data_IF_212894302932
#
_entry.id   IF_212894302932
#
_cell.length_a   1.000
_cell.length_b   1.000
_cell.length_c   1.000
_cell.angle_alpha   90.00
_cell.angle_beta   90.00
_cell.angle_gamma   90.00
#
_symmetry.space_group_name_H-M   'P 1'
#
loop_
_entity.id
_entity.type
_entity.pdbx_description
1 polymer ?
#
# COMPACT_ATOMS: atom_id res chain seq x y z
N UNK A 1 29.97 -21.27 -39.81
CA UNK A 1 29.34 -22.14 -39.01
C UNK A 1 30.46 -22.57 -37.34
N UNK A 2 30.11 -23.26 -36.29
CA UNK A 2 30.45 -22.33 -35.23
C UNK A 2 31.29 -23.08 -34.38
N UNK A 3 32.41 -22.69 -33.02
CA UNK A 3 32.21 -22.63 -32.32
C UNK A 3 33.15 -21.51 -31.36
N UNK A 4 32.56 -20.81 -30.73
CA UNK A 4 33.52 -19.89 -29.82
C UNK A 4 32.32 -19.48 -28.76
N UNK A 5 31.68 -20.22 -27.89
CA UNK A 5 31.23 -20.11 -26.68
C UNK A 5 31.86 -20.29 -25.32
N UNK A 6 32.28 -19.28 -25.17
CA UNK A 6 32.01 -19.35 -23.38
C UNK A 6 32.58 -17.80 -22.80
N UNK A 7 31.61 -17.17 -21.98
CA UNK A 7 32.46 -16.58 -21.01
C UNK A 7 31.94 -14.89 -20.81
N UNK A 8 31.14 -14.52 -20.82
CA UNK A 8 30.04 -13.08 -20.25
C UNK A 8 29.61 -13.50 -19.48
N UNK A 9 29.62 -13.97 -18.13
CA UNK A 9 28.59 -13.72 -16.88
C UNK A 9 29.35 -12.79 -15.93
N UNK A 10 29.14 -11.78 -15.70
CA UNK A 10 29.24 -10.89 -14.51
C UNK A 10 29.24 -9.26 -14.70
N UNK A 11 27.80 -8.76 -15.17
CA UNK A 11 27.28 -7.40 -14.68
C UNK A 11 26.15 -7.78 -14.41
N UNK A 12 25.85 -7.37 -12.98
CA UNK A 12 24.47 -7.10 -12.49
C UNK A 12 23.93 -5.49 -13.17
N UNK A 13 23.06 -5.82 -14.45
CA UNK A 13 22.72 -4.10 -14.45
C UNK A 13 21.42 -4.77 -13.95
N UNK A 14 20.89 -3.48 -12.84
CA UNK A 14 20.00 -2.99 -12.30
C UNK A 14 19.01 -2.50 -13.16
N UNK A 15 18.10 -3.34 -13.38
CA UNK A 15 16.65 -3.15 -14.52
C UNK A 15 16.00 -2.29 -13.75
N UNK A 16 15.82 -1.08 -14.00
CA UNK A 16 14.78 0.14 -14.05
C UNK A 16 13.42 -0.18 -14.71
N UNK A 17 12.71 -0.49 -14.12
CA UNK A 17 11.46 -0.97 -14.93
C UNK A 17 10.61 0.22 -15.69
N UNK A 18 11.36 1.00 -15.86
CA UNK A 18 10.68 2.64 -16.55
C UNK A 18 11.02 2.77 -18.14
N UNK A 19 10.64 1.50 -19.06
CA UNK A 19 11.24 1.27 -19.85
C UNK A 19 10.73 0.36 -21.11
N UNK A 20 9.82 0.72 -20.92
CA UNK A 20 8.27 -0.33 -22.16
C UNK A 20 7.94 1.08 -22.68
N UNK A 21 7.65 1.60 -24.21
CA UNK A 21 6.58 2.65 -24.80
C UNK A 21 7.02 3.77 -25.08
N UNK A 22 7.67 3.76 -26.30
CA UNK A 22 6.99 4.24 -27.36
C UNK A 22 7.88 4.45 -28.99
N UNK A 23 7.21 3.54 -30.10
CA UNK A 23 7.23 4.02 -31.35
C UNK A 23 8.56 4.41 -32.03
N UNK A 24 9.05 3.53 -33.09
CA UNK A 24 8.58 4.15 -34.15
C UNK A 24 8.97 3.20 -35.41
N UNK A 25 7.96 3.29 -36.69
CA UNK A 25 7.80 2.03 -37.77
C UNK A 25 9.40 2.41 -38.52
N UNK A 26 9.87 1.26 -39.13
CA UNK A 26 10.04 1.23 -40.87
C UNK A 26 10.70 2.50 -41.15
N UNK A 27 11.86 2.04 -42.49
CA UNK A 27 12.93 2.05 -43.70
C UNK A 27 12.86 3.67 -43.70
N UNK A 28 14.02 4.07 -43.71
CA UNK A 28 14.64 3.72 -45.48
C UNK A 28 16.24 4.68 -45.87
N UNK A 29 16.81 3.93 -46.04
CA UNK A 29 17.84 4.23 -46.54
C UNK A 29 18.66 5.43 -47.56
N UNK A 30 19.26 6.24 -47.65
CA UNK A 30 19.90 7.14 -48.39
C UNK A 30 21.53 7.88 -48.24
N UNK A 31 21.97 7.26 -48.58
CA UNK A 31 23.40 7.46 -49.37
C UNK A 31 24.41 9.13 -48.85
N UNK A 32 25.79 8.73 -48.60
CA UNK A 32 26.88 8.85 -49.24
C UNK A 32 27.14 10.76 -48.67
N UNK A 33 28.00 11.20 -47.43
CA UNK A 33 29.73 10.98 -48.04
C UNK A 33 30.25 12.20 -48.91
N UNK A 34 31.05 13.10 -47.88
CA UNK A 34 32.38 14.06 -48.47
C UNK A 34 33.02 14.79 -47.64
N UNK A 35 34.08 14.37 -46.92
CA UNK A 35 35.31 15.06 -46.23
C UNK A 35 35.62 16.56 -47.06
N UNK A 36 35.91 17.60 -46.79
CA UNK A 36 37.68 17.91 -46.42
C UNK A 36 37.59 19.18 -45.79
N UNK A 37 38.69 19.69 -44.78
CA UNK A 37 39.82 20.66 -44.67
C UNK A 37 39.66 22.30 -44.66
N UNK A 38 39.80 22.83 -43.08
CA UNK A 38 40.37 23.93 -42.77
C UNK A 38 40.24 24.90 -43.67
N UNK A 39 39.92 26.41 -43.39
CA UNK A 39 41.20 27.83 -42.79
C UNK A 39 39.74 28.87 -42.11
N UNK A 40 40.87 29.71 -41.90
CA UNK A 40 40.79 30.02 -40.85
C UNK A 40 40.23 31.60 -40.75
N UNK A 41 39.54 32.45 -39.94
CA UNK A 41 39.74 33.77 -39.44
C UNK A 41 39.14 34.86 -38.26
N UNK A 42 40.07 34.68 -37.35
CA UNK A 42 40.09 35.62 -36.27
C UNK A 42 38.93 36.69 -34.98
N UNK A 43 39.36 36.55 -33.94
CA UNK A 43 39.15 37.57 -32.91
C UNK A 43 37.86 37.32 -31.87
N UNK A 44 38.36 37.61 -31.00
CA UNK A 44 39.02 38.64 -29.88
C UNK A 44 38.91 37.43 -28.07
N UNK A 45 39.99 37.63 -27.89
CA UNK A 45 40.40 37.80 -26.49
C UNK A 45 41.18 39.06 -26.08
N UNK A 46 40.59 39.67 -24.74
CA UNK A 46 41.61 39.49 -23.35
C UNK A 46 41.46 39.38 -22.05
N UNK A 47 41.79 38.61 -21.26
CA UNK A 47 43.17 39.05 -20.35
C UNK A 47 42.19 39.63 -19.00
N UNK A 48 42.36 39.22 -17.98
CA UNK A 48 43.52 38.80 -16.94
C UNK A 48 43.03 38.58 -15.65
N UNK A 49 43.39 37.33 -15.08
CA UNK A 49 43.86 37.09 -13.83
C UNK A 49 43.50 37.84 -12.66
N UNK A 50 43.24 37.27 -11.26
CA UNK A 50 43.09 37.76 -10.28
C UNK A 50 42.56 36.57 -8.87
N UNK A 51 43.61 36.05 -8.38
CA UNK A 51 42.82 34.99 -6.90
C UNK A 51 42.52 36.11 -5.97
N UNK A 52 41.37 35.76 -4.96
CA UNK A 52 41.33 35.88 -3.35
C UNK A 52 40.19 34.83 -3.29
N UNK A 53 40.55 33.83 -2.53
CA UNK A 53 39.91 32.98 -1.29
C UNK A 53 39.03 34.12 -0.30
N UNK A 54 37.13 34.24 -0.50
CA UNK A 54 36.78 34.79 0.41
C UNK A 54 35.51 33.46 0.72
N UNK A 55 35.99 32.94 1.65
CA UNK A 55 34.45 32.50 2.26
C UNK A 55 33.45 32.66 2.35
N UNK A 56 32.60 32.29 1.50
CA UNK A 56 30.70 32.64 1.73
C UNK A 56 30.68 31.49 2.56
N UNK A 57 29.96 31.98 4.01
CA UNK A 57 29.57 31.19 4.95
C UNK A 57 28.26 30.60 4.35
N UNK A 58 27.88 29.40 3.40
CA UNK A 58 26.81 29.25 3.80
C UNK A 58 26.28 27.97 4.66
N UNK A 59 25.25 28.59 5.89
CA UNK A 59 24.93 28.28 6.61
C UNK A 59 24.45 26.68 7.00
N UNK A 60 24.48 26.47 7.95
CA UNK A 60 23.40 24.94 7.72
C UNK A 60 22.40 24.97 7.74
N UNK A 61 21.96 24.23 6.73
CA UNK A 61 20.73 24.42 6.35
C UNK A 61 20.63 22.94 5.73
N UNK A 62 19.12 22.11 6.96
CA UNK A 62 18.67 20.98 6.38
C UNK A 62 19.05 20.53 5.14
N UNK A 63 20.07 20.12 4.53
CA UNK A 63 19.80 19.15 3.36
C UNK A 63 18.47 17.76 3.90
N UNK A 64 17.80 17.77 2.72
CA UNK A 64 16.88 16.81 1.86
C UNK A 64 18.03 15.22 2.28
N UNK A 65 18.49 15.03 3.26
CA UNK A 65 19.41 13.79 3.05
C UNK A 65 18.02 12.20 4.04
N UNK A 66 17.44 11.77 2.85
CA UNK A 66 16.42 11.03 3.63
C UNK A 66 16.21 9.89 2.54
N UNK A 67 15.85 10.32 1.31
CA UNK A 67 14.86 9.31 0.45
C UNK A 67 15.82 8.55 -0.63
N UNK A 68 16.86 8.85 -0.60
CA UNK A 68 17.96 8.14 -2.13
C UNK A 68 19.20 7.82 -1.46
N UNK A 69 19.31 7.25 -0.73
CA UNK A 69 20.27 5.90 -1.13
C UNK A 69 19.54 4.44 0.32
N UNK A 70 18.71 3.66 -0.59
CA UNK A 70 17.91 3.09 0.05
C UNK A 70 19.32 1.38 0.47
N UNK A 71 19.95 1.65 1.35
CA UNK A 71 21.03 1.20 1.54
C UNK A 71 21.33 -0.40 1.11
N UNK A 72 22.32 -0.83 0.92
CA UNK A 72 22.27 -2.25 1.05
C UNK A 72 22.14 -3.18 1.79
N UNK A 73 21.63 -2.63 3.46
CA UNK A 73 20.91 -2.87 4.46
C UNK A 73 19.08 -3.02 4.17
N UNK A 74 18.71 -2.47 3.66
CA UNK A 74 17.10 -2.87 3.00
C UNK A 74 17.11 -3.67 2.09
N UNK A 75 17.90 -4.17 0.40
CA UNK A 75 17.60 -4.88 0.01
C UNK A 75 18.81 -6.18 0.16
N UNK A 76 19.51 -6.70 0.69
CA UNK A 76 20.17 -7.54 1.81
C UNK A 76 18.75 -8.73 2.62
N UNK A 77 17.65 -7.78 2.81
CA UNK A 77 17.03 -8.37 3.56
C UNK A 77 15.40 -8.92 2.69
N UNK A 78 15.68 -8.72 1.69
CA UNK A 78 14.23 -9.34 0.56
C UNK A 78 14.84 -10.51 0.20
N UNK A 79 14.23 -11.78 0.29
CA UNK A 79 14.10 -12.76 -0.30
C UNK A 79 13.23 -13.29 -1.84
N UNK A 80 13.76 -13.12 -2.91
CA UNK A 80 12.76 -12.79 -4.37
C UNK A 80 12.77 -14.08 -4.73
N UNK A 81 11.10 -14.86 -4.13
CA UNK A 81 11.12 -15.81 -5.04
C UNK A 81 9.92 -15.48 -6.52
N UNK A 82 9.62 -16.78 -7.05
CA UNK A 82 8.83 -16.65 -8.29
C UNK A 82 7.70 -15.94 -8.07
N UNK A 83 6.65 -15.99 -6.96
CA UNK A 83 5.54 -14.98 -6.47
C UNK A 83 5.68 -13.83 -5.18
N UNK A 84 6.12 -13.91 -4.47
CA UNK A 84 6.30 -12.54 -3.73
C UNK A 84 7.80 -12.10 -3.35
N UNK A 85 7.95 -11.09 -2.99
CA UNK A 85 9.49 -10.29 -2.30
C UNK A 85 9.44 -10.60 -0.72
N UNK A 86 9.58 -11.55 -0.24
CA UNK A 86 9.42 -12.18 1.25
C UNK A 86 10.71 -10.99 2.28
N UNK A 87 10.60 -10.60 2.92
CA UNK A 87 11.00 -9.60 4.06
C UNK A 87 11.49 -11.13 4.78
N UNK A 88 12.65 -10.69 5.27
CA UNK A 88 13.41 -12.01 5.97
C UNK A 88 14.24 -11.06 7.09
N UNK A 89 13.62 -9.88 7.54
CA UNK A 89 14.42 -9.37 8.78
C UNK A 89 13.46 -9.32 9.71
N UNK A 90 13.29 -8.60 11.03
CA UNK A 90 11.82 -8.79 11.87
C UNK A 90 11.22 -8.79 11.38
N UNK A 91 10.15 -9.26 12.42
CA UNK A 91 8.97 -8.76 11.95
C UNK A 91 7.71 -8.37 13.03
N UNK A 92 7.04 -7.87 12.90
CA UNK A 92 5.84 -8.01 14.07
C UNK A 92 5.02 -9.01 14.18
N UNK A 93 4.56 -9.10 15.64
CA UNK A 93 3.26 -10.07 16.08
C UNK A 93 2.22 -10.63 15.25
N UNK A 94 2.26 -9.58 13.97
CA UNK A 94 0.78 -9.93 12.78
C UNK A 94 1.64 -10.08 11.67
N UNK A 95 2.94 -10.69 11.15
CA UNK A 95 3.92 -10.84 10.21
C UNK A 95 4.53 -9.78 9.39
N UNK A 96 4.21 -8.61 9.67
CA UNK A 96 4.56 -7.47 9.27
C UNK A 96 6.35 -7.20 8.94
N UNK A 97 6.83 -7.18 7.64
CA UNK A 97 8.66 -6.32 8.02
C UNK A 97 8.65 -5.36 8.58
N UNK A 98 9.32 -5.34 9.71
CA UNK A 98 9.57 -3.85 9.89
C UNK A 98 11.55 -3.89 9.83
N UNK A 99 11.81 -2.96 9.45
CA UNK A 99 12.93 -1.85 9.40
C UNK A 99 13.45 -0.81 9.96
N UNK A 100 14.53 -0.80 10.64
CA UNK A 100 15.10 0.71 11.12
C UNK A 100 15.64 1.76 10.44
N UNK A 101 15.21 2.55 10.25
CA UNK A 101 15.29 3.74 9.64
C UNK A 101 15.40 5.08 10.81
N UNK A 102 16.67 5.50 10.17
CA UNK A 102 17.00 6.79 11.12
C UNK A 102 16.50 6.84 12.78
N UNK A 103 16.73 5.44 13.27
CA UNK A 103 16.85 5.24 14.79
C UNK A 103 15.14 4.87 14.72
N UNK A 104 14.07 4.89 13.96
CA UNK A 104 12.79 4.72 14.20
C UNK A 104 12.31 3.05 13.11
N UNK A 105 11.31 2.36 13.60
CA UNK A 105 11.29 0.96 13.58
C UNK A 105 9.80 1.48 12.06
N UNK A 106 10.27 1.29 11.19
CA UNK A 106 8.83 1.76 9.71
C UNK A 106 8.69 0.24 8.83
N UNK A 107 7.52 0.41 8.85
CA UNK A 107 6.90 -1.34 8.21
C UNK A 107 7.65 -0.94 6.90
N UNK A 108 8.47 -1.98 6.38
CA UNK A 108 9.31 -2.66 5.09
C UNK A 108 8.35 -2.49 3.86
N UNK A 109 6.93 -2.39 3.54
CA UNK A 109 6.73 -2.59 2.45
C UNK A 109 6.13 -1.45 2.08
N UNK A 110 6.01 -0.10 3.54
CA UNK A 110 5.72 1.39 3.09
C UNK A 110 6.98 1.74 2.67
N UNK A 111 8.18 1.45 2.63
CA UNK A 111 9.45 1.76 2.72
C UNK A 111 9.61 1.62 0.80
N UNK A 112 8.98 0.10 0.72
CA UNK A 112 9.75 0.17 -0.87
C UNK A 112 8.49 0.76 -1.56
N UNK A 113 6.97 0.79 -1.04
CA UNK A 113 6.44 1.56 -1.84
C UNK A 113 6.78 3.34 -1.98
N UNK A 114 7.35 4.01 -0.70
CA UNK A 114 7.36 5.43 -0.98
C UNK A 114 9.06 5.48 -1.93
N UNK A 115 9.87 3.91 -2.07
CA UNK A 115 11.03 4.00 -2.69
C UNK A 115 10.64 4.21 -4.48
N UNK A 116 9.15 3.54 -4.76
CA UNK A 116 9.03 3.19 -6.32
C UNK A 116 8.35 4.32 -6.76
N UNK A 117 6.83 4.19 -5.59
CA UNK A 117 5.80 5.29 -5.96
C UNK A 117 5.80 6.36 -5.97
N UNK A 118 6.68 6.85 -4.64
CA UNK A 118 6.98 7.80 -3.97
C UNK A 118 6.01 8.25 -2.63
N UNK A 119 5.48 9.10 -1.92
CA UNK A 119 4.69 9.53 -0.61
C UNK A 119 3.72 8.84 -0.30
N UNK A 120 3.28 8.38 0.38
CA UNK A 120 2.25 7.72 0.78
C UNK A 120 0.89 8.93 1.18
N UNK A 121 -0.03 9.07 0.35
CA UNK A 121 -1.03 10.57 0.71
C UNK A 121 -1.60 10.09 2.18
N UNK A 122 -1.80 11.33 2.83
CA UNK A 122 -2.59 11.24 3.99
C UNK A 122 -4.01 10.58 4.06
N UNK A 123 -3.96 9.89 5.43
CA UNK A 123 -5.39 8.73 4.94
C UNK A 123 -5.54 7.97 4.37
N UNK A 124 -4.18 7.66 3.56
CA UNK A 124 -3.79 5.82 2.46
C UNK A 124 -3.38 4.81 3.64
N UNK A 125 -3.55 3.68 3.18
CA UNK A 125 -2.81 2.67 3.63
C UNK A 125 -2.35 2.17 2.41
N UNK A 126 -0.88 1.47 2.67
CA UNK A 126 -0.33 0.42 1.93
C UNK A 126 -0.69 -1.13 1.97
N UNK A 127 -2.24 -1.83 1.02
CA UNK A 127 -2.35 -2.41 1.31
C UNK A 127 -1.57 -3.96 0.50
N UNK A 128 -1.76 -5.42 1.05
CA UNK A 128 -1.72 -6.43 0.16
C UNK A 128 -2.22 -6.92 -1.02
N UNK A 129 -2.02 -7.07 -1.86
CA UNK A 129 -2.83 -8.21 -3.07
C UNK A 129 -3.20 -9.35 -2.60
N UNK A 130 -1.57 -9.84 -2.12
CA UNK A 130 -1.43 -11.67 -1.87
C UNK A 130 -1.43 -12.07 -0.81
N UNK A 131 -1.83 -11.34 0.16
CA UNK A 131 -2.53 -11.77 1.54
C UNK A 131 -1.26 -12.63 2.65
N UNK A 132 -0.16 -11.67 1.60
CA UNK A 132 1.14 -12.26 2.48
C UNK A 132 1.93 -10.97 3.43
N UNK A 133 1.72 -10.86 4.47
CA UNK A 133 2.00 -9.47 5.53
C UNK A 133 3.39 -9.63 5.22
N UNK A 134 4.83 -10.17 5.13
CA UNK A 134 6.27 -10.18 4.89
C UNK A 134 6.10 -9.75 3.47
N UNK A 135 5.37 -9.74 2.48
CA UNK A 135 5.76 -9.34 1.39
C UNK A 135 5.66 -7.84 0.93
N UNK A 136 7.10 -7.94 -0.07
CA UNK A 136 7.44 -6.26 -0.46
C UNK A 136 7.87 -6.04 -1.66
N UNK A 137 6.99 -7.08 -1.97
CA UNK A 137 7.11 -6.57 -3.74
C UNK A 137 5.64 -5.65 -4.23
N UNK A 138 6.48 -4.79 -4.79
CA UNK A 138 5.98 -3.40 -5.22
C UNK A 138 4.39 -3.47 -5.87
N UNK A 139 4.58 -4.70 -6.91
CA UNK A 139 3.25 -5.11 -7.61
C UNK A 139 1.96 -5.61 -7.15
N UNK A 140 2.61 -6.27 -5.99
CA UNK A 140 1.67 -6.68 -4.95
C UNK A 140 1.13 -5.77 -3.95
N UNK A 141 1.66 -4.64 -3.77
CA UNK A 141 0.89 -3.33 -3.54
C UNK A 141 0.43 -2.33 -3.79
N UNK A 142 -1.00 -1.89 -2.85
CA UNK A 142 -1.43 -0.54 -3.37
C UNK A 142 -1.91 0.44 -2.80
N UNK A 143 -2.56 1.25 -2.93
CA UNK A 143 -2.89 2.32 -1.75
C UNK A 143 -4.57 2.20 -1.57
N UNK A 144 -5.37 1.84 -0.38
CA UNK A 144 -6.51 1.89 0.09
C UNK A 144 -6.88 2.72 1.35
N UNK A 145 -7.97 3.05 1.43
CA UNK A 145 -8.44 3.31 2.65
C UNK A 145 -8.63 2.21 3.83
N UNK A 146 -9.02 2.55 5.05
CA UNK A 146 -9.43 1.52 5.99
C UNK A 146 -10.52 1.11 5.62
N UNK A 147 -11.06 1.56 4.53
CA UNK A 147 -12.27 0.68 4.76
C UNK A 147 -12.40 -0.05 3.68
N UNK A 148 -11.59 0.39 3.11
CA UNK A 148 -11.20 -1.06 1.56
C UNK A 148 -10.42 -2.12 2.21
N UNK A 149 -9.40 -1.75 2.97
CA UNK A 149 -8.61 -2.77 3.62
C UNK A 149 -9.62 -4.07 4.64
N UNK A 150 -10.94 -3.01 5.44
CA UNK A 150 -11.94 -3.97 6.03
C UNK A 150 -13.10 -5.04 4.73
N UNK A 151 -13.01 -4.02 3.73
CA UNK A 151 -13.98 -4.59 2.82
C UNK A 151 -13.43 -5.75 1.67
N UNK A 152 -11.87 -5.70 1.53
CA UNK A 152 -11.08 -7.04 1.30
C UNK A 152 -10.76 -7.98 2.28
N UNK A 153 -10.73 -7.59 3.87
CA UNK A 153 -10.68 -9.31 4.69
C UNK A 153 -11.92 -9.59 4.92
N UNK A 154 -13.06 -8.65 4.43
CA UNK A 154 -14.24 -9.47 4.41
C UNK A 154 -14.86 -10.23 2.91
N UNK A 155 -14.30 -9.80 2.37
CA UNK A 155 -14.25 -10.71 0.83
C UNK A 155 -13.57 -11.45 1.20
N UNK A 156 -12.60 -12.14 1.48
CA UNK A 156 -11.36 -12.79 1.64
C UNK A 156 -11.78 -13.83 2.70
N UNK A 157 -12.80 -13.48 3.80
CA UNK A 157 -13.30 -14.19 4.78
C UNK A 157 -12.45 -14.38 6.59
N UNK A 158 -11.52 -13.42 5.63
CA UNK A 158 -10.53 -13.00 7.49
C UNK A 158 -11.39 -12.72 8.48
N UNK A 159 -12.88 -12.24 8.21
CA UNK A 159 -13.64 -11.69 9.59
C UNK A 159 -15.13 -12.60 9.33
N UNK A 160 -14.66 -13.88 8.83
CA UNK A 160 -15.64 -15.18 9.15
C UNK A 160 -15.87 -15.34 10.75
N UNK A 161 -15.13 -15.06 11.52
CA UNK A 161 -15.41 -15.16 13.09
C UNK A 161 -16.23 -14.33 13.75
N UNK A 162 -16.35 -13.54 13.30
CA UNK A 162 -17.36 -12.15 13.70
C UNK A 162 -18.53 -11.81 12.76
N UNK A 163 -18.61 -13.05 11.88
CA UNK A 163 -20.30 -12.73 11.01
C UNK A 163 -21.01 -13.99 11.88
N UNK A 164 -20.45 -15.17 12.70
CA UNK A 164 -20.98 -16.43 13.53
C UNK A 164 -22.10 -15.82 14.91
N UNK A 165 -21.56 -14.61 15.40
CA UNK A 165 -22.04 -14.20 16.58
C UNK A 165 -23.49 -13.43 16.09
N UNK A 166 -24.82 -13.98 15.59
CA UNK A 166 -26.21 -12.81 15.65
C UNK A 166 -26.66 -13.11 16.81
N UNK A 167 -27.70 -12.51 17.06
CA UNK A 167 -28.71 -12.19 18.16
C UNK A 167 -27.68 -12.25 19.57
N UNK A 168 -28.49 -13.02 20.33
CA UNK A 168 -27.78 -13.31 22.08
C UNK A 168 -26.27 -13.84 21.59
N UNK A 169 -26.22 -14.32 21.11
CA UNK A 169 -24.36 -14.64 20.52
C UNK A 169 -23.52 -13.12 20.71
N UNK A 170 -23.65 -12.13 20.41
CA UNK A 170 -23.35 -11.13 19.91
C UNK A 170 -23.21 -10.72 21.66
N UNK A 171 -22.01 -10.13 22.24
CA UNK A 171 -21.58 -9.65 23.88
C UNK A 171 -21.94 -8.30 23.59
N UNK A 172 -22.90 -7.92 23.01
CA UNK A 172 -23.23 -6.11 23.46
C UNK A 172 -24.74 -6.11 23.26
N UNK A 173 -25.44 -7.74 23.11
CA UNK A 173 -27.26 -7.98 22.95
C UNK A 173 -27.63 -7.36 24.05
N UNK A 174 -28.75 -6.51 24.07
CA UNK A 174 -29.42 -5.77 25.34
C UNK A 174 -30.10 -6.98 25.48
N UNK A 175 -31.18 -7.86 24.07
CA UNK A 175 -32.51 -8.57 23.90
C UNK A 175 -31.64 -9.79 24.03
N UNK A 176 -32.48 -10.85 24.30
CA UNK A 176 -32.07 -12.25 24.48
C UNK A 176 -33.33 -12.83 23.11
N UNK A 177 -33.11 -14.67 23.09
CA UNK A 177 -33.77 -14.72 21.89
C UNK A 177 -35.47 -15.40 21.89
N UNK A 178 -35.28 -15.23 23.73
CA UNK A 178 -36.90 -15.42 24.58
C UNK A 178 -37.61 -14.21 24.35
N UNK A 179 -36.42 -12.98 24.78
CA UNK A 179 -37.14 -11.58 24.80
C UNK A 179 -37.83 -11.28 23.38
N UNK A 180 -36.94 -11.37 22.29
CA UNK A 180 -37.62 -11.82 20.97
C UNK A 180 -38.68 -11.88 20.40
N UNK A 181 -38.81 -13.30 21.31
CA UNK A 181 -40.26 -14.10 21.21
C UNK A 181 -41.42 -12.97 22.09
N UNK A 182 -41.33 -12.89 23.43
CA UNK A 182 -41.98 -12.57 23.71
C UNK A 182 -42.73 -10.60 23.37
N UNK A 183 -41.35 -10.00 22.99
CA UNK A 183 -41.91 -8.53 22.17
C UNK A 183 -43.18 -9.26 21.27
N UNK A 184 -42.64 -10.20 19.99
CA UNK A 184 -42.98 -10.08 19.22
C UNK A 184 -45.17 -10.87 19.40
N UNK A 185 -45.16 -11.70 20.47
CA UNK A 185 -46.06 -12.25 21.18
C UNK A 185 -46.95 -10.71 21.39
N UNK A 186 -46.07 -10.08 22.36
CA UNK A 186 -46.48 -8.66 22.91
C UNK A 186 -47.47 -8.07 22.14
N UNK A 187 -46.66 -7.41 21.18
CA UNK A 187 -47.06 -6.84 19.82
C UNK A 187 -48.33 -6.94 19.24
N UNK A 188 -48.72 -8.23 18.93
CA UNK A 188 -49.99 -8.87 18.59
C UNK A 188 -51.35 -8.44 19.72
N UNK A 189 -50.97 -8.03 20.73
CA UNK A 189 -52.27 -7.36 21.04
C UNK A 189 -52.14 -5.74 20.52
N UNK A 190 -53.51 -5.35 20.19
CA UNK A 190 -53.99 -4.13 19.85
C UNK A 190 -53.54 -2.83 20.60
N UNK A 191 -53.80 -3.35 21.82
CA UNK A 191 -53.56 -2.19 23.14
C UNK A 191 -52.04 -1.65 22.90
N UNK A 192 -51.19 -2.77 22.83
CA UNK A 192 -49.67 -2.75 22.97
C UNK A 192 -49.02 -1.60 21.27
N UNK A 193 -48.36 -0.66 22.13
CA UNK A 193 -47.40 -0.15 20.99
C UNK A 193 -46.05 -0.32 21.11
N UNK A 194 -45.59 0.13 20.19
CA UNK A 194 -43.57 -0.12 19.78
C UNK A 194 -43.33 0.56 20.89
N UNK A 195 -43.66 1.90 21.32
CA UNK A 195 -43.29 2.81 22.74
C UNK A 195 -43.27 2.05 23.85
N UNK A 196 -43.99 1.35 24.16
CA UNK A 196 -44.53 1.06 25.32
C UNK A 196 -43.17 -0.48 25.47
N UNK A 197 -43.29 -1.23 24.65
CA UNK A 197 -42.49 -2.09 24.44
C UNK A 197 -41.01 -1.58 24.78
N UNK A 198 -40.49 -0.74 23.71
CA UNK A 198 -39.27 0.06 24.08
C UNK A 198 -38.90 -0.07 25.20
N UNK A 199 -39.91 1.10 26.47
CA UNK A 199 -40.24 1.50 27.87
C UNK A 199 -39.43 0.01 28.23
N UNK A 200 -40.18 -0.42 28.19
CA UNK A 200 -40.45 -2.29 29.03
C UNK A 200 -39.51 -3.19 28.84
N UNK A 201 -37.98 -3.15 28.00
CA UNK A 201 -37.36 -3.31 27.11
C UNK A 201 -35.74 -3.07 27.26
N UNK A 202 -36.06 -1.68 27.92
CA UNK A 202 -35.07 -0.72 27.84
C UNK A 202 -34.14 -0.85 26.45
N UNK A 203 -34.72 -0.62 25.32
CA UNK A 203 -34.54 -0.41 24.11
C UNK A 203 -35.19 0.60 23.46
N UNK A 204 -34.19 1.24 21.85
CA UNK A 204 -35.23 2.21 21.62
C UNK A 204 -36.38 1.77 20.49
N UNK A 205 -37.03 2.76 19.73
CA UNK A 205 -38.60 2.29 19.46
C UNK A 205 -38.19 1.58 17.58
N UNK A 206 -37.28 2.09 17.67
CA UNK A 206 -36.62 1.42 16.09
C UNK A 206 -36.18 0.19 16.25
N UNK A 207 -35.59 0.26 17.23
CA UNK A 207 -35.13 -1.69 17.47
C UNK A 207 -36.60 -2.54 17.45
N UNK A 208 -37.31 -2.00 18.30
CA UNK A 208 -38.76 -2.89 18.28
C UNK A 208 -39.40 -2.88 17.11
N UNK A 209 -39.39 -1.99 16.42
CA UNK A 209 -39.72 -1.94 14.93
C UNK A 209 -38.87 -2.66 14.20
N UNK A 210 -37.94 -2.66 13.86
CA UNK A 210 -36.48 -4.51 13.11
C UNK A 210 -36.85 -5.54 13.67
N UNK A 211 -37.14 -5.69 15.25
CA UNK A 211 -37.81 -7.00 15.90
C UNK A 211 -38.90 -7.57 14.85
N UNK A 212 -39.81 -6.62 15.40
CA UNK A 212 -41.33 -7.10 14.97
C UNK A 212 -41.42 -7.17 13.26
N UNK A 213 -40.73 -6.23 12.57
CA UNK A 213 -40.63 -6.50 11.52
C UNK A 213 -39.50 -7.71 10.30
N UNK A 214 -39.16 -7.98 11.64
CA UNK A 214 -38.14 -9.39 11.32
C UNK A 214 -37.03 -8.86 10.38
N UNK A 215 -36.77 -7.38 10.88
CA UNK A 215 -35.06 -6.86 9.65
C UNK A 215 -34.03 -6.96 10.59
N UNK A 216 -33.80 -7.20 12.08
CA UNK A 216 -32.99 -8.04 12.67
C UNK A 216 -33.56 -9.61 13.53
N UNK A 217 -33.02 -10.37 14.32
CA UNK A 217 -33.47 -11.27 14.89
C UNK A 217 -34.63 -12.16 13.92
N UNK A 218 -34.14 -12.40 12.05
CA UNK A 218 -34.59 -13.37 11.58
C UNK A 218 -34.67 -14.53 11.28
N UNK A 219 -33.53 -15.17 12.08
CA UNK A 219 -33.47 -16.66 12.44
C UNK A 219 -34.25 -16.89 13.80
N UNK A 220 -34.86 -15.67 14.55
CA UNK A 220 -35.91 -16.17 15.75
C UNK A 220 -37.30 -16.21 15.09
N UNK A 221 -38.21 -17.69 14.99
CA UNK A 221 -39.35 -16.84 14.54
C UNK A 221 -40.62 -16.77 15.10
#
# INVERSE_FOLDING_TARGET
MPDILLACANSEMWYNPFCLVEQNTGALCFYEAAANSQSDIVGKVPSTCGLTSSAVHLGNGSARGGLFAMNNRFWNKINKNSSCWLWIGVKDRFGYGRFSLDGRMVYAHRIIWEYVNGSIPNGLFVLHKCDVPACVNPEHLFLGTQSDNLKDAYQKGHLRHLSGFRGEKQGQSKLTDEIVKSIREEYQNPKTSQYQLAKRYGVCQTTIWRVVKRKSWAHIL
#
